data_IF_565630698197
#
_entry.id   IF_565630698197
#
_cell.length_a   1.000
_cell.length_b   1.000
_cell.length_c   1.000
_cell.angle_alpha   90.00
_cell.angle_beta   90.00
_cell.angle_gamma   90.00
#
_symmetry.space_group_name_H-M   'P 1'
#
loop_
_entity.id
_entity.type
_entity.pdbx_description
1 polymer ?
#
# COMPACT_ATOMS: atom_id res chain seq x y z
N UNK A 1 18.23 -6.44 15.71
CA UNK A 1 17.75 -5.61 14.22
C UNK A 1 17.64 -6.53 13.17
N UNK A 2 18.91 -6.50 12.62
CA UNK A 2 19.26 -7.55 11.90
C UNK A 2 18.55 -8.59 11.88
N UNK A 3 18.36 -9.06 12.92
CA UNK A 3 17.54 -10.45 12.89
C UNK A 3 16.10 -10.17 12.62
N UNK A 4 15.55 -9.11 12.90
CA UNK A 4 14.06 -8.66 12.24
C UNK A 4 14.14 -8.63 10.73
N UNK A 5 14.94 -7.93 10.25
CA UNK A 5 15.31 -7.49 9.06
C UNK A 5 15.42 -8.99 8.10
N UNK A 6 16.19 -9.86 8.48
CA UNK A 6 16.50 -11.36 7.95
C UNK A 6 15.42 -11.96 7.53
N UNK A 7 14.51 -11.98 9.01
CA UNK A 7 13.20 -12.12 9.02
C UNK A 7 12.17 -12.02 7.50
N UNK A 8 11.79 -10.59 7.85
CA UNK A 8 11.03 -10.25 6.78
C UNK A 8 11.21 -10.14 5.34
N UNK A 9 12.93 -9.86 4.79
CA UNK A 9 13.47 -10.71 4.03
C UNK A 9 13.05 -11.65 3.45
N UNK A 10 13.08 -12.65 4.21
CA UNK A 10 13.27 -14.22 3.74
C UNK A 10 12.10 -14.75 4.35
N UNK A 11 10.88 -13.65 4.62
CA UNK A 11 9.28 -14.66 5.85
C UNK A 11 9.05 -15.31 4.49
N UNK A 12 8.56 -16.86 4.63
CA UNK A 12 8.12 -17.73 4.11
C UNK A 12 6.74 -17.39 3.77
N UNK A 13 6.54 -17.88 2.82
CA UNK A 13 5.39 -17.53 1.93
C UNK A 13 3.97 -17.93 2.76
N UNK A 14 4.08 -18.53 4.17
CA UNK A 14 3.03 -19.44 4.63
C UNK A 14 2.94 -18.31 5.64
N UNK A 15 3.39 -17.63 6.03
CA UNK A 15 3.93 -16.65 6.91
C UNK A 15 3.23 -15.26 6.50
N UNK A 16 3.50 -15.04 5.18
CA UNK A 16 2.94 -13.62 4.45
C UNK A 16 1.15 -14.11 4.18
N UNK A 17 0.89 -15.58 3.33
CA UNK A 17 -0.24 -15.60 3.31
C UNK A 17 -1.14 -15.46 4.64
N UNK A 18 -0.71 -16.21 6.07
CA UNK A 18 -1.32 -16.08 7.27
C UNK A 18 -1.68 -14.72 7.76
N UNK A 19 -0.46 -13.85 7.33
CA UNK A 19 -0.62 -12.14 7.72
C UNK A 19 -1.95 -11.36 6.78
N UNK A 20 -1.65 -12.10 5.65
CA UNK A 20 -2.29 -11.53 4.63
C UNK A 20 -4.29 -11.89 4.51
N UNK A 21 -4.09 -12.89 4.58
CA UNK A 21 -5.59 -13.79 5.15
C UNK A 21 -6.56 -13.88 6.15
N UNK A 22 -5.08 -13.80 6.85
CA UNK A 22 -6.06 -14.02 8.64
C UNK A 22 -6.09 -11.98 8.92
N UNK A 23 -5.38 -11.04 8.21
CA UNK A 23 -6.12 -10.24 8.08
C UNK A 23 -7.34 -9.56 7.67
N UNK A 24 -7.30 -9.60 6.56
CA UNK A 24 -8.20 -9.38 5.54
C UNK A 24 -9.95 -10.58 6.42
N UNK A 25 -9.82 -11.26 6.62
CA UNK A 25 -10.91 -12.54 7.25
C UNK A 25 -10.66 -11.70 8.81
N UNK A 26 -10.43 -11.43 9.37
CA UNK A 26 -10.98 -10.97 10.80
C UNK A 26 -11.11 -9.43 10.49
N UNK A 27 -11.09 -8.45 9.47
CA UNK A 27 -11.60 -7.45 8.81
C UNK A 27 -12.95 -7.39 8.63
N UNK A 28 -13.24 -8.39 7.70
CA UNK A 28 -14.30 -8.99 7.29
C UNK A 28 -15.37 -9.26 8.46
N UNK A 29 -15.04 -10.33 9.43
CA UNK A 29 -15.28 -10.91 10.48
C UNK A 29 -16.36 -9.41 11.42
N UNK A 30 -15.10 -8.46 11.02
CA UNK A 30 -15.88 -7.40 12.16
C UNK A 30 -16.61 -6.34 11.33
N UNK A 31 -16.70 -6.60 9.98
CA UNK A 31 -17.05 -5.68 9.31
C UNK A 31 -18.96 -6.24 8.78
N UNK A 32 -18.75 -7.48 8.88
CA UNK A 32 -20.26 -8.49 8.83
C UNK A 32 -21.01 -9.01 10.18
N UNK A 33 -20.38 -8.67 11.36
CA UNK A 33 -20.99 -8.77 12.35
C UNK A 33 -21.93 -7.57 13.01
N UNK A 34 -21.21 -6.39 12.57
CA UNK A 34 -22.02 -4.88 12.90
C UNK A 34 -22.51 -4.42 11.56
N UNK A 35 -23.42 -4.86 10.97
CA UNK A 35 -24.39 -4.90 9.87
C UNK A 35 -25.04 -3.51 10.04
N UNK A 36 -24.50 -2.36 9.88
CA UNK A 36 -24.75 -0.60 10.53
C UNK A 36 -26.06 -0.31 9.45
N UNK A 37 -26.90 -1.01 8.82
CA UNK A 37 -27.61 -0.55 7.76
C UNK A 37 -28.59 -1.95 7.46
N UNK A 38 -29.65 -1.92 7.47
CA UNK A 38 -30.44 -3.36 6.45
C UNK A 38 -30.93 -2.67 5.29
N UNK A 39 -30.18 -2.54 4.11
CA UNK A 39 -30.89 -2.40 2.68
C UNK A 39 -31.73 -3.33 2.41
N UNK A 40 -32.77 -2.86 2.02
CA UNK A 40 -34.27 -3.21 1.15
C UNK A 40 -33.95 -3.16 -0.52
N UNK A 41 -32.76 -3.33 -1.40
CA UNK A 41 -32.46 -2.77 -2.20
C UNK A 41 -32.74 -3.96 -3.46
N UNK A 42 -32.96 -3.37 -4.84
CA UNK A 42 -32.95 -4.36 -5.84
C UNK A 42 -31.67 -4.94 -6.45
N UNK A 43 -30.95 -5.78 -5.56
CA UNK A 43 -29.34 -5.77 -5.88
C UNK A 43 -28.49 -6.74 -7.10
N UNK A 44 -29.74 -7.05 -7.99
CA UNK A 44 -29.63 -7.48 -9.43
C UNK A 44 -28.90 -6.00 -10.49
N UNK A 45 -29.55 -5.18 -10.55
CA UNK A 45 -29.41 -4.11 -11.45
C UNK A 45 -27.99 -3.51 -11.10
N UNK A 46 -27.64 -3.28 -10.27
CA UNK A 46 -26.34 -2.38 -9.63
C UNK A 46 -25.27 -3.50 -9.56
N UNK A 47 -25.63 -4.52 -9.13
CA UNK A 47 -24.66 -5.37 -8.97
C UNK A 47 -23.11 -5.48 -10.15
N UNK A 48 -23.84 -5.54 -11.74
CA UNK A 48 -23.33 -5.30 -12.62
C UNK A 48 -22.33 -3.95 -12.86
N UNK A 49 -22.98 -2.48 -12.56
CA UNK A 49 -22.48 -1.44 -12.96
C UNK A 49 -21.61 -1.51 -11.57
N UNK A 50 -21.75 -2.01 -10.53
CA UNK A 50 -20.39 -1.67 -9.20
C UNK A 50 -19.38 -2.74 -9.24
N UNK A 51 -19.53 -4.34 -10.39
CA UNK A 51 -18.69 -4.98 -10.53
C UNK A 51 -17.65 -4.31 -11.19
N UNK A 52 -18.33 -3.83 -12.20
CA UNK A 52 -17.67 -2.72 -13.23
C UNK A 52 -16.60 -1.75 -12.91
N UNK A 53 -16.77 -1.31 -11.94
CA UNK A 53 -16.46 -0.07 -11.04
C UNK A 53 -15.20 -0.66 -10.58
N UNK A 54 -15.59 -1.91 -9.37
CA UNK A 54 -14.61 -2.58 -8.60
C UNK A 54 -13.66 -2.74 -9.79
N UNK A 55 -13.68 -3.62 -10.55
CA UNK A 55 -12.85 -4.58 -11.82
C UNK A 55 -11.67 -2.91 -12.29
N UNK A 56 -12.51 -2.02 -12.81
CA UNK A 56 -11.58 -0.79 -13.36
C UNK A 56 -10.92 -0.32 -12.10
N UNK A 57 -11.50 -0.35 -11.13
CA UNK A 57 -10.57 -0.08 -9.47
C UNK A 57 -9.36 -0.45 -9.22
N UNK A 58 -9.62 -1.87 -9.76
CA UNK A 58 -8.73 -2.82 -9.35
C UNK A 58 -7.44 -2.75 -10.56
N UNK A 59 -8.21 -2.98 -11.65
CA UNK A 59 -6.95 -3.01 -12.95
C UNK A 59 -6.20 -1.67 -12.49
N UNK A 60 -6.69 -0.51 -12.22
CA UNK A 60 -5.61 1.15 -12.19
C UNK A 60 -5.31 0.54 -11.42
N UNK A 61 -5.55 0.60 -9.83
CA UNK A 61 -4.42 0.24 -8.49
C UNK A 61 -3.44 -0.84 -8.87
N UNK A 62 -3.95 -1.54 -9.12
CA UNK A 62 -3.02 -2.99 -9.66
C UNK A 62 -1.73 -2.08 -10.61
N UNK A 63 -2.36 -1.79 -11.75
CA UNK A 63 -1.78 -1.01 -12.32
C UNK A 63 -0.53 -0.26 -11.78
N UNK A 64 -0.73 1.01 -11.00
CA UNK A 64 -0.21 1.62 -10.32
C UNK A 64 0.93 0.95 -9.50
N UNK A 65 0.29 0.08 -8.39
CA UNK A 65 1.35 -0.56 -7.87
C UNK A 65 1.98 -1.40 -8.14
N UNK A 66 2.65 -2.00 -9.50
CA UNK A 66 3.34 -2.51 -10.51
C UNK A 66 4.16 -1.24 -10.71
N UNK A 67 4.03 -0.14 -11.16
CA UNK A 67 4.12 0.86 -11.54
C UNK A 67 5.04 1.90 -10.67
N UNK A 68 5.08 1.75 -9.38
CA UNK A 68 5.38 2.12 -7.76
C UNK A 68 6.39 0.52 -7.73
N UNK A 69 5.74 -0.17 -7.93
CA UNK A 69 7.25 -1.35 -7.09
C UNK A 69 8.60 -1.40 -8.44
N UNK A 70 8.40 -1.49 -9.38
CA UNK A 70 9.00 -1.55 -10.84
C UNK A 70 10.28 -0.14 -10.47
N UNK A 71 9.37 0.64 -10.15
CA UNK A 71 9.66 2.11 -10.31
C UNK A 71 10.82 2.51 -9.09
N UNK A 72 10.23 1.84 -7.63
CA UNK A 72 11.45 1.86 -6.13
C UNK A 72 12.47 0.60 -6.48
N UNK A 73 12.56 -0.51 -7.67
CA UNK A 73 13.37 -1.54 -7.79
C UNK A 73 14.36 -0.88 -8.44
N UNK A 74 14.16 -0.06 -9.67
CA UNK A 74 14.74 0.91 -10.65
C UNK A 74 15.26 1.94 -9.91
N UNK A 75 15.23 2.20 -8.83
CA UNK A 75 15.42 3.94 -8.18
C UNK A 75 16.55 3.24 -7.11
N UNK A 76 16.62 2.01 -6.45
CA UNK A 76 17.51 0.99 -6.22
C UNK A 76 18.70 0.78 -6.79
N UNK A 77 18.42 0.37 -7.90
CA UNK A 77 19.42 -0.31 -8.69
C UNK A 77 20.27 0.74 -9.29
N UNK A 78 19.72 1.92 -9.61
CA UNK A 78 20.45 3.02 -10.46
C UNK A 78 20.85 3.74 -9.04
N UNK A 79 20.65 3.68 -8.11
CA UNK A 79 21.15 4.19 -6.84
C UNK A 79 20.68 5.84 -7.23
N UNK A 80 19.36 5.91 -7.59
CA UNK A 80 18.82 6.87 -7.74
C UNK A 80 18.04 8.04 -6.93
N UNK A 81 18.08 9.30 -6.64
CA UNK A 81 17.06 9.85 -5.72
C UNK A 81 18.20 9.99 -4.16
N UNK A 82 17.33 11.20 -3.28
CA UNK A 82 17.88 11.57 -2.18
C UNK A 82 18.14 10.80 -1.37
N UNK A 83 17.12 9.88 -0.81
CA UNK A 83 18.25 8.78 0.03
C UNK A 83 19.25 7.63 -0.46
N UNK A 84 19.10 7.76 -1.70
CA UNK A 84 20.14 6.32 -1.93
C UNK A 84 21.91 7.33 -2.21
N UNK A 85 21.62 8.64 -2.49
CA UNK A 85 22.75 9.47 -2.60
C UNK A 85 23.46 10.11 -1.33
N UNK A 86 22.72 9.73 -0.29
CA UNK A 86 23.26 10.14 1.32
C UNK A 86 24.10 8.79 1.30
N UNK A 87 25.21 9.37 2.21
CA UNK A 87 26.10 8.11 2.66
C UNK A 87 25.42 6.77 3.44
N UNK A 88 25.88 6.09 4.04
CA UNK A 88 25.99 5.01 4.50
C UNK A 88 25.03 5.15 5.98
N UNK A 89 24.19 4.91 6.15
CA UNK A 89 23.58 5.29 7.84
C UNK A 89 23.12 4.22 8.73
N UNK A 90 22.55 4.39 9.83
CA UNK A 90 22.00 3.20 10.69
C UNK A 90 20.30 3.16 10.01
N UNK A 91 20.37 2.31 10.26
CA UNK A 91 18.73 1.84 9.49
C UNK A 91 17.68 2.58 10.28
N UNK A 92 17.73 2.83 11.44
CA UNK A 92 16.59 3.72 12.08
C UNK A 92 16.60 5.43 11.32
N UNK A 93 17.67 5.90 11.54
CA UNK A 93 17.69 7.13 10.73
C UNK A 93 17.32 6.94 9.04
N UNK A 94 17.70 5.71 8.40
CA UNK A 94 17.21 5.49 7.20
C UNK A 94 15.32 5.48 7.36
N UNK A 95 14.83 5.01 7.89
CA UNK A 95 13.64 4.61 8.08
C UNK A 95 13.45 6.27 8.42
N UNK A 96 13.22 6.59 9.78
CA UNK A 96 12.79 8.00 10.08
C UNK A 96 12.84 9.18 8.75
N UNK A 97 14.39 9.11 8.14
CA UNK A 97 14.38 9.87 7.08
C UNK A 97 13.60 9.76 5.77
N UNK A 98 13.00 8.48 5.50
CA UNK A 98 12.37 7.84 4.26
C UNK A 98 11.13 8.07 4.35
N UNK A 99 10.36 8.10 5.67
CA UNK A 99 8.98 8.18 6.24
C UNK A 99 8.91 9.93 6.09
N UNK A 100 10.02 10.61 6.79
CA UNK A 100 9.80 12.35 6.58
C UNK A 100 9.87 12.77 4.65
N UNK A 101 10.84 12.24 3.80
CA UNK A 101 10.70 12.35 2.58
C UNK A 101 9.37 11.84 2.02
N UNK A 102 8.78 11.01 1.85
CA UNK A 102 7.73 9.74 1.66
C UNK A 102 6.73 10.71 1.95
N UNK A 103 6.41 11.17 3.54
CA UNK A 103 5.00 12.37 3.59
C UNK A 103 5.28 13.53 3.10
N UNK A 104 6.88 14.68 3.03
CA UNK A 104 7.02 15.36 2.50
C UNK A 104 6.60 15.64 0.69
N UNK A 105 6.65 14.52 -0.05
CA UNK A 105 6.53 14.50 -1.36
C UNK A 105 5.36 14.10 -2.03
N UNK A 106 5.39 12.37 -1.06
CA UNK A 106 3.76 11.88 -1.69
C UNK A 106 2.54 12.38 -0.85
N UNK A 107 2.72 13.33 0.63
CA UNK A 107 1.44 13.53 1.04
C UNK A 107 1.33 15.37 1.13
N UNK A 108 2.96 15.95 1.79
CA UNK A 108 2.50 17.15 1.76
C UNK A 108 2.11 18.26 0.64
N UNK A 109 3.07 17.98 -0.79
CA UNK A 109 3.37 18.54 -1.89
C UNK A 109 2.35 18.23 -2.74
N UNK A 110 1.79 16.84 -2.97
CA UNK A 110 0.50 16.68 -4.01
C UNK A 110 -0.48 17.21 -2.99
N UNK A 111 -0.83 16.83 -1.73
CA UNK A 111 -2.21 17.55 -1.31
C UNK A 111 -1.93 19.44 -1.55
N UNK A 112 -0.70 19.59 -1.10
CA UNK A 112 -0.83 21.36 -1.36
C UNK A 112 -1.08 21.68 -2.89
N UNK A 113 -0.36 21.02 -4.07
CA UNK A 113 -0.94 21.25 -5.30
C UNK A 113 -2.37 20.82 -5.93
N UNK A 114 -2.80 20.00 -5.49
CA UNK A 114 -4.10 19.88 -5.72
C UNK A 114 -4.75 21.07 -4.54
N UNK A 115 -4.77 21.56 -3.77
CA UNK A 115 -5.58 22.35 -2.76
C UNK A 115 -5.16 23.85 -3.20
N UNK A 116 -3.70 24.11 -3.44
CA UNK A 116 -3.44 25.50 -3.87
C UNK A 116 -3.51 26.01 -5.49
N UNK A 117 -4.82 25.24 -6.32
CA UNK A 117 -4.95 25.61 -7.29
C UNK A 117 -6.16 26.67 -7.19
#
# INVERSE_FOLDING_TARGET
METLINYFETIPSLHRSIILVGGITLFWLVEGAVPLFKFDYKKWKHAVPNFFFTLTTIIINFGLAFLLLNSADWVVTNNFGIINWLPEMPLWLYVVLGVLLLDFIGAYIAHYVEHKV
#
